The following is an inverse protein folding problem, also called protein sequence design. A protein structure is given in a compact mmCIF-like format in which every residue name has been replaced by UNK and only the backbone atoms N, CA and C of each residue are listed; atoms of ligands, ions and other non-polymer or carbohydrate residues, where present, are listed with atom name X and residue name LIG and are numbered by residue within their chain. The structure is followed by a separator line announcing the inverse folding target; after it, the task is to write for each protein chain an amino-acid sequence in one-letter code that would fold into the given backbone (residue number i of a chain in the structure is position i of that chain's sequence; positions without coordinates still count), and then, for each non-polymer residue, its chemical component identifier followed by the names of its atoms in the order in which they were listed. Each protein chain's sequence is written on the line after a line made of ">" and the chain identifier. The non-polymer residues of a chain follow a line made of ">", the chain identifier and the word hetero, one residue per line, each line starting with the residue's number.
data_IF_288738791361
#
_entry.id   IF_288738791361
#
_cell.length_a   1.000
_cell.length_b   1.000
_cell.length_c   1.000
_cell.angle_alpha   90.00
_cell.angle_beta   90.00
_cell.angle_gamma   90.00
#
_symmetry.space_group_name_H-M   'P 1'
#
loop_
_entity.id
_entity.type
_entity.pdbx_description
1 polymer ?
#
# COMPACT_ATOMS: atom_id res chain seq x y z
N UNK A 1 51.27 -22.15 -37.38
CA UNK A 1 50.62 -21.08 -36.70
C UNK A 1 49.13 -21.59 -35.94
N UNK A 2 48.71 -22.42 -34.69
CA UNK A 2 47.62 -22.66 -34.13
C UNK A 2 47.03 -21.57 -33.45
N UNK A 3 45.93 -20.97 -33.87
CA UNK A 3 45.34 -19.69 -32.87
C UNK A 3 44.39 -20.51 -31.87
N UNK A 4 44.66 -20.72 -30.76
CA UNK A 4 43.97 -21.03 -29.30
C UNK A 4 42.87 -19.86 -29.28
N UNK A 5 41.54 -20.12 -29.55
CA UNK A 5 40.47 -19.38 -29.29
C UNK A 5 39.62 -19.23 -27.49
N UNK A 6 40.22 -18.17 -26.71
CA UNK A 6 40.17 -18.36 -25.47
C UNK A 6 38.50 -18.23 -25.34
N UNK A 7 37.79 -19.25 -25.16
CA UNK A 7 36.12 -18.82 -24.51
C UNK A 7 35.83 -18.13 -22.77
N UNK A 8 36.18 -17.05 -22.54
CA UNK A 8 35.72 -16.77 -21.88
C UNK A 8 34.26 -16.93 -21.22
N UNK A 9 34.13 -17.80 -20.67
CA UNK A 9 32.80 -17.99 -19.57
C UNK A 9 32.49 -17.20 -18.80
N UNK A 10 31.61 -16.29 -19.20
CA UNK A 10 30.94 -15.22 -17.78
C UNK A 10 30.26 -16.20 -17.16
N UNK A 11 30.44 -16.58 -15.95
CA UNK A 11 30.06 -16.93 -15.16
C UNK A 11 29.19 -16.28 -14.23
N UNK A 12 27.90 -15.89 -14.77
CA UNK A 12 26.82 -14.95 -14.06
C UNK A 12 26.41 -15.57 -12.67
N UNK A 13 27.42 -14.51 -11.61
CA UNK A 13 26.90 -15.14 -10.22
C UNK A 13 25.63 -14.32 -10.06
N UNK A 14 24.38 -15.39 -10.13
CA UNK A 14 23.14 -14.70 -9.07
C UNK A 14 23.52 -14.44 -8.02
N UNK A 15 23.43 -13.17 -7.96
CA UNK A 15 23.62 -12.99 -6.15
C UNK A 15 22.38 -13.22 -5.47
N UNK A 16 21.86 -14.36 -5.49
CA UNK A 16 21.00 -14.90 -4.52
C UNK A 16 20.68 -13.90 -3.43
N UNK A 17 19.90 -13.02 -2.64
CA UNK A 17 20.04 -12.32 -1.60
C UNK A 17 20.44 -13.11 -0.26
N UNK A 18 20.86 -13.12 0.17
CA UNK A 18 21.09 -14.04 1.28
C UNK A 18 20.08 -13.60 2.71
N UNK A 19 18.73 -14.85 2.32
CA UNK A 19 17.87 -14.55 3.18
C UNK A 19 18.60 -14.53 5.05
N UNK A 20 17.92 -13.34 5.36
CA UNK A 20 18.47 -13.21 7.24
C UNK A 20 17.59 -14.23 7.96
N UNK A 21 17.95 -14.64 9.17
CA UNK A 21 17.49 -14.96 9.67
C UNK A 21 16.43 -14.11 10.91
N UNK A 22 15.47 -14.52 11.74
CA UNK A 22 14.83 -13.50 12.48
C UNK A 22 15.13 -12.56 13.68
N UNK A 23 14.50 -11.11 13.07
CA UNK A 23 15.41 -10.06 14.15
C UNK A 23 16.38 -9.13 12.90
N UNK A 24 16.91 -9.51 11.69
CA UNK A 24 17.48 -8.51 10.69
C UNK A 24 16.56 -7.21 10.09
N UNK A 25 17.16 -6.25 9.87
CA UNK A 25 16.23 -5.01 9.10
C UNK A 25 16.57 -5.82 7.63
N UNK A 26 15.27 -5.60 7.51
CA UNK A 26 15.04 -5.57 5.79
C UNK A 26 15.76 -4.29 5.18
N UNK A 27 16.20 -4.69 3.32
CA UNK A 27 16.95 -3.67 3.23
C UNK A 27 16.20 -3.60 1.69
N UNK A 28 15.59 -4.34 1.27
CA UNK A 28 14.95 -4.49 0.06
C UNK A 28 13.62 -5.81 0.17
N UNK A 29 12.74 -5.31 -0.35
CA UNK A 29 11.41 -5.92 -0.78
C UNK A 29 11.26 -5.84 -1.95
N UNK A 30 11.21 -7.67 -2.73
CA UNK A 30 10.09 -7.81 -3.81
C UNK A 30 8.76 -7.78 -3.63
N UNK A 31 8.51 -6.82 -4.49
CA UNK A 31 6.53 -7.05 -4.75
C UNK A 31 6.01 -6.62 -5.49
N UNK A 32 6.31 -7.81 -6.53
CA UNK A 32 5.94 -7.57 -7.74
C UNK A 32 4.78 -8.25 -8.49
N UNK A 33 3.83 -8.33 -7.38
CA UNK A 33 2.15 -9.07 -7.42
C UNK A 33 1.37 -7.97 -8.55
N UNK A 34 0.73 -9.10 -9.49
CA UNK A 34 -0.36 -8.50 -9.79
C UNK A 34 -2.05 -8.18 -8.96
N UNK A 35 -2.67 -7.11 -9.93
CA UNK A 35 -3.76 -6.97 -9.28
C UNK A 35 -5.03 -8.32 -9.13
N UNK A 36 -4.84 -8.89 -10.03
CA UNK A 36 -5.09 -10.42 -10.09
C UNK A 36 -4.95 -11.24 -9.38
N UNK A 37 -3.85 -11.20 -9.04
CA UNK A 37 -3.21 -12.34 -7.52
C UNK A 37 -3.10 -11.71 -6.38
N UNK A 38 -3.26 -10.64 -5.98
CA UNK A 38 -3.85 -10.09 -4.58
C UNK A 38 -4.78 -10.22 -4.84
N UNK A 39 -5.98 -9.32 -5.55
CA UNK A 39 -7.67 -10.44 -5.58
C UNK A 39 -7.96 -11.82 -5.38
N UNK A 40 -7.31 -12.63 -6.09
CA UNK A 40 -7.35 -13.72 -5.98
C UNK A 40 -7.27 -14.46 -4.22
N UNK A 41 -5.87 -14.17 -3.81
CA UNK A 41 -5.62 -13.96 -2.63
C UNK A 41 -6.63 -13.55 -1.48
N UNK A 42 -6.82 -12.46 -1.48
CA UNK A 42 -7.88 -11.71 -0.74
C UNK A 42 -9.06 -12.38 -1.08
N UNK A 43 -9.81 -12.88 -1.59
CA UNK A 43 -10.85 -13.74 -1.82
C UNK A 43 -10.74 -15.03 -1.12
N UNK A 44 -9.59 -16.10 -0.94
CA UNK A 44 -9.42 -17.15 -0.45
C UNK A 44 -9.00 -16.82 1.00
N UNK A 45 -8.54 -15.97 1.39
CA UNK A 45 -8.71 -15.37 2.61
C UNK A 45 -9.90 -14.99 3.16
N UNK A 46 -10.51 -13.74 2.56
CA UNK A 46 -12.33 -13.63 3.38
C UNK A 46 -13.17 -15.31 3.72
N UNK A 47 -12.89 -15.69 2.42
CA UNK A 47 -13.46 -17.22 2.38
C UNK A 47 -13.28 -18.25 3.48
N UNK A 48 -11.93 -18.50 3.56
CA UNK A 48 -10.90 -19.33 5.28
C UNK A 48 -11.39 -18.46 5.87
N UNK A 49 -12.03 -17.29 6.22
CA UNK A 49 -12.34 -16.66 7.87
C UNK A 49 -13.56 -18.02 8.61
N UNK A 50 -13.41 -18.05 9.94
CA UNK A 50 -14.28 -19.13 10.41
C UNK A 50 -14.16 -20.67 9.89
N UNK A 51 -13.21 -21.24 9.12
CA UNK A 51 -13.09 -22.77 8.78
C UNK A 51 -12.32 -22.43 10.15
N UNK A 52 -11.70 -24.01 10.52
CA UNK A 52 -11.13 -24.56 10.85
C UNK A 52 -9.17 -24.28 11.21
N UNK A 53 -9.36 -24.30 10.18
CA UNK A 53 -8.07 -23.76 9.66
C UNK A 53 -7.80 -22.71 8.89
N UNK A 54 -7.76 -21.44 8.87
CA UNK A 54 -7.74 -19.95 7.90
C UNK A 54 -6.95 -20.15 7.81
N UNK A 55 -6.24 -18.99 6.73
CA UNK A 55 -5.44 -18.91 6.04
C UNK A 55 -5.45 -17.52 5.86
N UNK A 56 -4.09 -17.19 5.41
CA UNK A 56 -4.23 -15.46 5.34
C UNK A 56 -3.58 -15.37 3.91
N UNK A 57 -4.33 -14.15 3.31
CA UNK A 57 -3.66 -13.82 1.27
C UNK A 57 -2.10 -13.93 1.96
N UNK A 58 -1.43 -13.03 2.89
CA UNK A 58 -0.30 -12.84 2.98
C UNK A 58 0.48 -14.61 2.70
N UNK A 59 0.40 -15.37 3.35
CA UNK A 59 1.06 -16.82 3.51
C UNK A 59 0.61 -17.54 1.77
N UNK A 60 -0.50 -17.02 1.21
CA UNK A 60 -0.82 -17.70 -0.03
C UNK A 60 -0.28 -17.17 -1.12
N UNK A 61 0.38 -15.94 -1.05
CA UNK A 61 0.62 -15.18 -1.91
C UNK A 61 2.63 -15.55 -1.69
N UNK A 62 2.73 -15.54 -0.06
CA UNK A 62 4.52 -16.41 0.01
C UNK A 62 4.97 -17.74 -0.74
N UNK A 63 3.43 -18.14 0.07
CA UNK A 63 3.77 -19.52 -0.87
C UNK A 63 4.15 -19.48 -2.36
N UNK A 64 3.27 -19.42 -3.25
CA UNK A 64 3.18 -18.73 -5.00
C UNK A 64 4.28 -18.44 -4.84
N UNK A 65 4.68 -17.36 -4.59
CA UNK A 65 5.99 -16.28 -4.74
C UNK A 65 7.33 -17.77 -4.57
N UNK A 66 7.13 -18.54 -3.86
CA UNK A 66 7.90 -19.47 -3.81
C UNK A 66 8.11 -20.53 -4.75
N UNK A 67 6.80 -20.81 -5.15
CA UNK A 67 6.43 -21.94 -6.31
C UNK A 67 6.88 -21.13 -7.81
N UNK A 68 6.55 -20.01 -8.03
CA UNK A 68 6.28 -19.55 -9.53
C UNK A 68 7.59 -18.11 -9.65
N UNK A 69 8.17 -17.54 -8.37
CA UNK A 69 8.50 -15.71 -8.53
C UNK A 69 7.51 -14.90 -8.24
N UNK A 70 7.68 -13.92 -8.04
CA UNK A 70 6.53 -13.09 -8.13
C UNK A 70 5.95 -12.61 -8.73
N UNK A 71 6.74 -12.07 -9.87
CA UNK A 71 6.13 -11.59 -10.79
C UNK A 71 5.10 -12.70 -11.82
N UNK A 72 5.08 -13.72 -11.24
CA UNK A 72 4.56 -15.09 -12.33
C UNK A 72 3.56 -15.60 -11.77
N UNK A 73 3.15 -14.83 -10.44
CA UNK A 73 2.04 -15.33 -9.50
C UNK A 73 0.73 -15.03 -10.51
N UNK A 74 -0.27 -15.89 -10.46
CA UNK A 74 -1.58 -15.99 -11.56
C UNK A 74 -2.63 -16.24 -10.16
N UNK A 75 -3.45 -16.31 -11.03
CA UNK A 75 -4.59 -16.49 -10.18
C UNK A 75 -4.65 -17.99 -9.95
N UNK A 76 -4.31 -18.96 -10.85
CA UNK A 76 -4.24 -20.52 -10.83
C UNK A 76 -2.59 -20.62 -9.57
N UNK A 77 -1.55 -20.06 -9.47
CA UNK A 77 -1.05 -20.51 -8.48
C UNK A 77 -1.26 -19.67 -7.41
N UNK A 78 -2.10 -18.98 -6.89
CA UNK A 78 -2.87 -18.21 -5.92
C UNK A 78 -3.87 -19.75 -5.35
N UNK A 79 -4.68 -20.12 -6.28
CA UNK A 79 -5.63 -21.15 -5.62
C UNK A 79 -4.93 -22.35 -5.24
N UNK A 80 -3.83 -22.76 -5.77
CA UNK A 80 -2.98 -23.82 -5.59
C UNK A 80 -2.45 -24.00 -4.18
N UNK A 81 -1.47 -22.47 -4.50
CA UNK A 81 -0.84 -22.26 -3.12
C UNK A 81 -2.51 -22.11 -1.54
N UNK A 82 -3.49 -21.68 -1.92
CA UNK A 82 -4.14 -21.70 -0.83
C UNK A 82 -4.63 -23.60 -0.66
N UNK A 83 -4.90 -24.08 -1.56
CA UNK A 83 -5.10 -25.63 -1.50
C UNK A 83 -4.50 -25.92 -0.53
N UNK A 84 -2.96 -25.80 -0.87
CA UNK A 84 -1.59 -26.29 -0.36
C UNK A 84 -1.40 -26.16 1.22
N UNK A 85 -1.59 -25.07 1.47
CA UNK A 85 -1.96 -24.30 2.88
C UNK A 85 -3.03 -24.94 3.70
N UNK A 86 -4.58 -25.43 3.09
CA UNK A 86 -5.51 -26.37 3.80
C UNK A 86 -5.34 -27.29 4.25
N UNK A 87 -4.03 -28.19 3.70
CA UNK A 87 -3.73 -29.27 3.83
C UNK A 87 -2.99 -29.33 5.45
N UNK A 88 -2.74 -30.85 5.89
CA UNK A 88 -2.23 -30.96 6.92
C UNK A 88 -0.62 -30.42 7.14
N UNK A 89 -0.13 -30.56 6.39
CA UNK A 89 1.13 -30.42 6.55
C UNK A 89 1.69 -28.35 6.75
N UNK A 90 2.39 -28.26 7.25
CA UNK A 90 2.99 -26.92 7.73
C UNK A 90 3.69 -26.74 6.53
N UNK A 91 4.15 -25.40 6.85
CA UNK A 91 4.74 -24.68 5.15
C UNK A 91 6.35 -25.40 5.42
N UNK A 92 6.74 -25.18 6.79
CA UNK A 92 8.21 -25.83 6.65
C UNK A 92 8.07 -27.11 5.85
N UNK A 93 7.30 -28.12 6.31
CA UNK A 93 7.23 -29.74 5.83
C UNK A 93 6.69 -30.19 4.25
N UNK A 94 6.29 -28.93 3.88
CA UNK A 94 5.48 -28.68 2.62
C UNK A 94 6.71 -28.20 1.52
N UNK A 95 7.72 -27.21 2.10
CA UNK A 95 8.87 -26.67 1.07
C UNK A 95 9.95 -26.82 1.24
N UNK A 96 10.30 -28.15 3.16
CA UNK A 96 11.68 -28.24 3.29
C UNK A 96 12.63 -27.22 3.30
N UNK A 97 13.84 -27.11 2.46
CA UNK A 97 15.09 -26.13 2.57
C UNK A 97 14.29 -24.65 1.54
N UNK A 98 13.60 -24.78 0.87
CA UNK A 98 13.20 -23.44 0.48
C UNK A 98 12.25 -23.39 1.10
N UNK A 99 11.87 -23.23 2.20
CA UNK A 99 10.98 -22.49 3.37
C UNK A 99 11.69 -20.80 4.12
N UNK A 100 13.04 -21.14 3.79
CA UNK A 100 13.73 -20.10 3.58
C UNK A 100 13.42 -18.68 2.85
N UNK A 101 13.32 -18.97 1.78
CA UNK A 101 12.31 -18.41 0.61
C UNK A 101 10.89 -18.08 0.85
N UNK A 102 10.04 -18.73 1.64
CA UNK A 102 8.86 -18.19 2.09
C UNK A 102 8.65 -17.38 3.24
N UNK A 103 9.41 -17.81 4.27
CA UNK A 103 9.82 -17.02 5.21
C UNK A 103 10.24 -15.48 4.94
N UNK A 104 11.14 -15.36 3.63
CA UNK A 104 11.85 -13.77 3.28
C UNK A 104 10.40 -13.15 2.63
N UNK A 105 9.15 -14.11 1.98
CA UNK A 105 8.34 -13.74 0.99
C UNK A 105 6.99 -13.07 2.10
N UNK A 106 6.87 -13.88 3.07
CA UNK A 106 6.07 -13.73 4.04
C UNK A 106 5.81 -12.30 5.20
N UNK A 107 7.52 -12.55 4.96
CA UNK A 107 7.56 -10.87 5.96
C UNK A 107 7.34 -9.51 5.07
N UNK A 108 8.05 -10.28 3.62
CA UNK A 108 8.26 -9.02 3.02
C UNK A 108 6.67 -8.61 2.76
N UNK A 109 6.12 -9.60 2.53
CA UNK A 109 4.18 -9.04 2.19
C UNK A 109 3.58 -8.70 3.48
N UNK A 110 4.36 -9.27 4.85
CA UNK A 110 3.68 -8.94 5.71
C UNK A 110 3.60 -7.26 5.74
N UNK A 111 4.86 -6.28 5.74
CA UNK A 111 5.64 -5.31 5.51
C UNK A 111 4.32 -4.41 4.74
N UNK A 112 4.21 -5.10 3.48
CA UNK A 112 3.36 -3.83 2.49
C UNK A 112 1.72 -4.23 2.81
N UNK A 113 1.31 -5.68 3.09
CA UNK A 113 0.00 -5.79 2.96
C UNK A 113 -0.24 -6.08 4.39
N UNK A 114 0.20 -6.28 5.46
CA UNK A 114 -0.27 -6.80 7.16
C UNK A 114 -1.07 -5.58 7.62
N UNK A 115 -2.31 -5.50 8.06
CA UNK A 115 -2.88 -4.47 8.25
C UNK A 115 -3.73 -4.01 7.56
N UNK A 116 -4.55 -4.17 6.15
CA UNK A 116 -4.85 -4.38 5.41
C UNK A 116 -5.81 -5.01 5.24
N UNK A 117 -6.04 -5.79 5.91
CA UNK A 117 -7.26 -6.97 5.81
C UNK A 117 -7.44 -7.32 7.16
N UNK A 118 -8.83 -7.73 7.97
CA UNK A 118 -8.96 -7.65 9.16
C UNK A 118 -10.66 -7.75 9.68
N UNK A 119 -10.67 -7.21 11.12
CA UNK A 119 -11.84 -7.02 11.25
C UNK A 119 -12.34 -5.23 11.58
N UNK A 120 -13.33 -4.89 10.85
CA UNK A 120 -13.63 -4.00 11.29
C UNK A 120 -15.52 -3.82 11.32
N UNK A 121 -15.44 -2.67 11.73
CA UNK A 121 -17.23 -2.43 11.49
C UNK A 121 -18.04 -1.38 11.03
N UNK A 122 -18.72 -1.12 10.47
CA UNK A 122 -19.26 -0.18 9.59
C UNK A 122 -20.86 0.29 10.19
N UNK A 123 -21.21 1.30 10.33
CA UNK A 123 -22.37 1.81 11.27
C UNK A 123 -23.30 1.95 9.89
N UNK A 124 -24.32 1.20 9.59
CA UNK A 124 -25.51 1.47 8.84
C UNK A 124 -26.64 1.73 9.16
N UNK A 125 -27.09 2.20 8.18
CA UNK A 125 -28.91 2.75 8.79
C UNK A 125 -29.64 0.77 8.11
N UNK A 126 -30.31 0.34 9.46
CA UNK A 126 -31.26 -1.00 9.12
C UNK A 126 -32.63 -0.49 8.60
N UNK A 127 -32.35 -0.92 7.17
CA UNK A 127 -33.77 -0.88 6.41
C UNK A 127 -35.23 -1.38 7.13
N UNK A 128 -35.31 -1.81 7.78
CA UNK A 128 -36.34 -2.45 8.07
C UNK A 128 -36.93 -1.26 9.43
N UNK A 129 -36.17 -0.71 10.18
CA UNK A 129 -36.37 -0.17 11.25
C UNK A 129 -35.60 0.91 10.99
N UNK A 130 -35.39 1.22 10.22
CA UNK A 130 -34.43 2.68 10.24
C UNK A 130 -33.26 2.95 11.68
N UNK A 131 -32.76 2.23 12.33
CA UNK A 131 -32.56 2.62 13.24
C UNK A 131 -30.92 2.40 12.78
N UNK A 132 -29.56 2.61 13.37
CA UNK A 132 -28.29 3.00 12.89
C UNK A 132 -27.99 1.87 13.56
N UNK A 133 -27.04 0.63 13.12
CA UNK A 133 -26.57 -0.43 13.79
C UNK A 133 -25.15 -0.48 13.33
N UNK A 134 -24.04 -0.70 14.24
CA UNK A 134 -22.82 -0.75 13.82
C UNK A 134 -22.63 -2.93 13.28
N UNK A 135 -22.49 -2.70 12.20
CA UNK A 135 -21.87 -4.41 11.31
C UNK A 135 -20.76 -4.65 11.61
N UNK A 136 -20.32 -5.51 12.42
CA UNK A 136 -19.07 -6.78 12.15
C UNK A 136 -19.12 -7.65 10.84
N UNK A 137 -17.08 -7.05 10.40
CA UNK A 137 -17.32 -8.12 9.04
C UNK A 137 -15.64 -8.25 9.46
N UNK A 138 -15.30 -9.35 8.57
CA UNK A 138 -13.69 -9.31 8.15
C UNK A 138 -13.96 -9.01 6.42
N UNK A 139 -12.26 -8.83 6.26
CA UNK A 139 -12.25 -8.57 4.91
C UNK A 139 -11.34 -7.08 5.06
N UNK A 140 -11.28 -6.48 3.03
CA UNK A 140 -10.51 -5.18 3.06
C UNK A 140 -10.62 -4.08 3.91
N UNK A 141 -9.84 -3.71 4.94
CA UNK A 141 -9.88 -2.77 5.62
C UNK A 141 -9.82 -1.52 5.19
N UNK A 142 -9.19 -1.18 4.42
CA UNK A 142 -7.92 -0.15 3.36
C UNK A 142 -8.85 0.01 2.79
N UNK A 143 -8.68 1.46 2.04
CA UNK A 143 -9.20 1.84 1.34
C UNK A 143 -8.63 2.91 -0.17
N UNK A 144 -8.92 3.06 -1.36
CA UNK A 144 -8.30 3.73 -2.15
C UNK A 144 -8.16 5.19 -1.54
N UNK A 145 -6.98 5.53 -1.76
CA UNK A 145 -6.46 6.99 -1.81
C UNK A 145 -7.60 8.12 -2.24
N UNK A 146 -8.43 8.10 -3.23
CA UNK A 146 -9.55 8.71 -3.87
C UNK A 146 -10.62 8.31 -3.41
N UNK A 147 -11.32 9.06 -3.28
CA UNK A 147 -12.82 9.55 -2.49
C UNK A 147 -13.89 8.82 -3.39
N UNK A 148 -14.69 7.80 -3.01
CA UNK A 148 -15.81 7.33 -4.34
C UNK A 148 -16.49 8.12 -5.05
N UNK A 149 -17.21 8.86 -5.89
CA UNK A 149 -17.53 9.50 -6.62
C UNK A 149 -16.58 10.59 -7.59
N UNK A 150 -15.69 10.45 -7.20
CA UNK A 150 -14.40 10.95 -8.23
C UNK A 150 -13.69 10.47 -9.08
N UNK A 151 -13.38 10.59 -10.33
CA UNK A 151 -12.91 10.04 -11.35
C UNK A 151 -10.90 10.45 -11.70
N UNK A 152 -9.93 8.91 -11.75
CA UNK A 152 -8.80 9.18 -12.04
C UNK A 152 -8.77 8.19 -12.70
N UNK A 153 -7.34 8.52 -13.64
CA UNK A 153 -6.26 7.72 -14.12
C UNK A 153 -5.35 7.27 -13.17
N UNK A 154 -4.85 5.91 -13.43
CA UNK A 154 -3.84 5.38 -12.58
C UNK A 154 -2.39 4.92 -13.57
N UNK A 155 -1.14 5.53 -13.44
CA UNK A 155 -0.35 5.30 -14.29
C UNK A 155 0.63 4.33 -13.24
N UNK A 156 1.20 3.30 -13.82
CA UNK A 156 2.18 2.63 -13.75
C UNK A 156 3.58 3.23 -14.18
N UNK A 157 3.96 4.39 -13.77
CA UNK A 157 5.08 4.87 -13.86
C UNK A 157 5.91 4.79 -12.19
N UNK A 158 6.26 4.10 -11.24
CA UNK A 158 7.38 3.63 -10.49
C UNK A 158 8.13 3.44 -11.06
N UNK A 159 8.88 4.18 -10.43
CA UNK A 159 11.14 3.85 -10.96
C UNK A 159 11.09 4.62 -12.57
N UNK A 160 10.10 5.23 -13.23
CA UNK A 160 10.11 6.20 -13.85
C UNK A 160 11.24 7.37 -13.42
N UNK A 161 12.25 7.63 -15.20
CA UNK A 161 13.17 8.49 -14.24
C UNK A 161 12.08 10.16 -14.30
N UNK A 162 12.72 11.16 -13.39
CA UNK A 162 12.07 12.44 -13.21
C UNK A 162 13.33 13.54 -12.88
N UNK A 163 12.99 14.47 -13.67
CA UNK A 163 14.29 15.51 -13.41
C UNK A 163 13.34 16.67 -13.17
N UNK A 164 13.83 17.57 -11.61
CA UNK A 164 14.04 19.02 -11.52
C UNK A 164 15.19 19.18 -10.85
N UNK A 165 15.94 19.54 -11.10
CA UNK A 165 17.48 20.29 -10.66
C UNK A 165 18.19 18.60 -10.95
N UNK A 166 17.71 17.79 -10.93
CA UNK A 166 18.63 16.49 -10.85
C UNK A 166 17.74 15.44 -11.47
N UNK A 167 18.27 14.27 -11.80
CA UNK A 167 17.67 13.07 -12.25
C UNK A 167 17.45 11.95 -10.82
N UNK A 168 16.16 11.81 -11.00
CA UNK A 168 15.70 11.16 -10.16
C UNK A 168 14.87 9.78 -10.46
N UNK A 169 14.70 9.13 -9.36
CA UNK A 169 13.36 8.29 -9.61
C UNK A 169 12.24 8.47 -8.96
N UNK A 170 11.13 8.16 -9.72
CA UNK A 170 9.71 8.22 -9.11
C UNK A 170 9.68 7.09 -8.19
N UNK A 171 9.22 7.53 -7.28
CA UNK A 171 9.14 6.53 -6.25
C UNK A 171 7.61 6.63 -5.33
N UNK A 172 6.79 6.69 -6.49
CA UNK A 172 5.51 6.69 -6.24
C UNK A 172 4.85 6.14 -7.80
N UNK A 173 3.67 6.37 -7.53
CA UNK A 173 2.50 5.99 -8.61
C UNK A 173 1.83 7.29 -8.33
N UNK A 174 1.12 8.24 -10.04
CA UNK A 174 0.48 9.13 -10.21
C UNK A 174 -0.67 8.70 -10.45
N UNK A 175 -1.96 9.06 -9.78
CA UNK A 175 -3.33 9.44 -9.93
C UNK A 175 -3.77 10.55 -10.41
N UNK A 176 -3.90 10.38 -11.71
CA UNK A 176 -4.65 11.92 -12.18
C UNK A 176 -5.72 12.21 -12.00
N UNK A 177 -6.31 13.24 -11.67
CA UNK A 177 -7.64 13.59 -11.19
C UNK A 177 -8.02 15.07 -11.29
N UNK A 178 -9.00 15.12 -10.29
CA UNK A 178 -9.27 16.72 -10.72
C UNK A 178 -9.09 17.66 -9.17
N UNK A 179 -8.96 18.98 -9.75
CA UNK A 179 -8.60 20.04 -8.36
C UNK A 179 -9.36 19.79 -7.59
N UNK A 180 -8.97 19.57 -6.19
CA UNK A 180 -10.21 19.53 -5.17
C UNK A 180 -10.89 18.63 -4.58
N UNK A 181 -10.20 17.26 -5.42
CA UNK A 181 -10.45 15.79 -5.14
C UNK A 181 -10.41 15.26 -3.92
N UNK A 182 -11.15 14.95 -2.75
CA UNK A 182 -10.87 14.54 -1.69
C UNK A 182 -10.08 13.41 -1.68
N UNK A 183 -9.03 13.60 -0.67
CA UNK A 183 -7.99 12.48 -0.66
C UNK A 183 -8.56 11.78 0.54
N UNK A 184 -7.99 10.29 0.77
CA UNK A 184 -8.53 9.51 2.28
C UNK A 184 -7.28 9.23 2.42
N UNK A 185 -7.19 9.00 4.16
CA UNK A 185 -5.94 7.63 4.11
C UNK A 185 -6.43 6.25 4.11
N UNK A 186 -5.47 5.73 3.51
CA UNK A 186 -5.37 4.21 3.10
C UNK A 186 -5.66 3.37 4.06
N UNK A 187 -4.96 3.39 4.69
CA UNK A 187 -5.41 2.94 6.08
C UNK A 187 -4.98 3.06 7.30
N UNK A 188 -5.67 3.14 8.37
CA UNK A 188 -5.68 3.51 10.28
C UNK A 188 -3.98 4.09 10.45
N UNK A 189 -3.99 4.91 11.00
CA UNK A 189 -2.48 5.64 11.30
C UNK A 189 -2.27 6.92 12.22
N UNK A 190 -0.89 7.24 12.36
CA UNK A 190 -1.04 8.49 12.65
C UNK A 190 0.02 9.27 11.85
N UNK A 191 -0.67 10.49 12.11
CA UNK A 191 -0.13 11.61 10.94
C UNK A 191 1.24 12.27 11.68
N UNK A 192 2.39 11.75 10.79
CA UNK A 192 3.56 12.13 10.95
C UNK A 192 4.65 13.16 10.44
N UNK A 193 3.75 13.29 9.24
CA UNK A 193 4.60 14.80 8.44
C UNK A 193 3.46 15.73 7.92
N UNK A 194 3.39 16.73 8.21
CA UNK A 194 2.52 17.88 7.38
C UNK A 194 3.81 18.98 6.80
N UNK A 195 2.89 19.78 5.87
CA UNK A 195 4.17 21.06 5.52
C UNK A 195 4.62 20.50 4.07
N UNK A 196 5.57 21.65 3.65
CA UNK A 196 5.78 21.77 1.98
C UNK A 196 7.34 21.54 1.92
N UNK A 197 7.60 20.54 0.96
CA UNK A 197 8.78 20.33 0.26
C UNK A 197 8.97 20.81 -0.95
N UNK A 198 9.71 21.22 -1.76
CA UNK A 198 10.58 21.70 -2.65
C UNK A 198 9.91 20.87 -3.46
N UNK A 199 10.21 18.97 -4.06
CA UNK A 199 9.54 18.59 -4.78
C UNK A 199 7.79 18.06 -4.46
N UNK A 200 7.64 17.47 -3.71
CA UNK A 200 6.18 17.45 -3.42
C UNK A 200 5.06 18.49 -2.98
N UNK A 201 5.60 19.57 -3.07
CA UNK A 201 4.87 20.60 -2.66
C UNK A 201 4.24 19.96 -1.04
N UNK A 202 3.07 20.92 -1.00
CA UNK A 202 1.89 20.02 -0.03
C UNK A 202 1.82 18.65 -0.13
N UNK A 203 2.10 18.21 1.46
CA UNK A 203 2.20 16.84 1.55
C UNK A 203 1.47 16.07 2.73
N UNK A 204 1.37 14.65 2.85
CA UNK A 204 0.77 14.43 3.95
C UNK A 204 1.54 13.26 4.30
N UNK A 205 1.84 12.84 5.23
CA UNK A 205 3.12 11.29 5.62
C UNK A 205 2.06 11.16 7.08
N UNK A 206 1.59 9.55 6.82
CA UNK A 206 1.02 9.05 7.86
C UNK A 206 1.66 7.63 8.09
N UNK A 207 1.74 7.66 9.27
CA UNK A 207 2.54 5.58 9.99
C UNK A 207 0.93 4.91 10.11
N UNK A 208 1.04 3.45 9.60
CA UNK A 208 0.36 2.86 10.11
C UNK A 208 0.23 2.34 11.46
N UNK A 209 -0.07 1.74 12.32
CA UNK A 209 -0.19 1.32 13.30
C UNK A 209 0.43 0.99 13.97
N UNK A 210 1.26 -0.23 13.54
CA UNK A 210 2.51 -1.19 13.23
C UNK A 210 3.42 -0.70 13.11
N UNK A 211 3.17 0.42 12.67
CA UNK A 211 4.60 1.26 12.49
C UNK A 211 5.66 0.97 10.92
N UNK A 212 5.15 -0.11 10.33
CA UNK A 212 5.89 -0.63 8.91
C UNK A 212 5.65 0.22 7.75
N UNK A 213 4.53 0.62 7.97
CA UNK A 213 4.08 1.39 6.54
C UNK A 213 4.09 2.74 6.84
N UNK A 214 4.76 3.52 5.71
CA UNK A 214 4.53 5.23 5.91
C UNK A 214 3.71 5.50 4.24
N UNK A 215 2.70 6.38 4.43
CA UNK A 215 2.06 6.37 3.30
C UNK A 215 2.43 7.77 2.93
N UNK A 216 2.66 8.13 1.53
CA UNK A 216 2.94 9.50 1.25
C UNK A 216 2.18 10.13 0.41
N UNK A 217 1.43 11.05 0.59
CA UNK A 217 0.50 11.39 -0.46
C UNK A 217 0.63 13.29 -0.64
N UNK A 218 1.15 13.80 -1.58
CA UNK A 218 1.77 15.26 -2.18
C UNK A 218 1.13 14.89 -3.28
N UNK A 219 1.62 16.78 -3.38
CA UNK A 219 1.12 17.33 -4.91
C UNK A 219 -0.22 18.21 -4.19
N UNK A 220 -0.63 18.29 -2.99
CA UNK A 220 -2.25 18.35 -2.93
C UNK A 220 -2.42 19.86 -2.27
N UNK A 221 -3.66 20.56 -2.84
CA UNK A 221 -3.72 21.68 -3.43
C UNK A 221 -3.59 22.85 -2.83
N UNK A 222 -2.80 23.83 -3.28
CA UNK A 222 -2.52 25.46 -3.26
C UNK A 222 -3.64 25.25 -2.07
N UNK A 223 -3.16 26.32 -0.50
CA UNK A 223 -4.07 27.32 0.44
C UNK A 223 -5.23 26.49 0.73
N UNK A 224 -5.40 25.35 0.81
CA UNK A 224 -6.08 24.40 1.48
C UNK A 224 -5.81 23.12 1.00
N UNK A 225 -4.49 22.35 1.54
CA UNK A 225 -3.86 21.45 1.10
C UNK A 225 -4.86 20.24 2.31
N UNK A 226 -5.17 20.30 3.44
CA UNK A 226 -5.64 19.58 4.61
C UNK A 226 -6.65 19.97 5.38
N UNK A 227 -7.35 18.55 5.01
CA UNK A 227 -8.58 18.42 5.98
C UNK A 227 -8.70 19.34 6.78
N UNK A 228 -9.94 19.82 7.88
CA UNK A 228 -9.97 20.90 8.76
C UNK A 228 -9.75 19.91 9.54
N UNK A 229 -8.47 20.67 10.83
CA UNK A 229 -8.31 20.09 12.08
C UNK A 229 -7.30 18.82 12.07
N UNK A 230 -6.58 18.27 10.84
CA UNK A 230 -5.69 17.55 10.69
C UNK A 230 -4.27 18.22 11.33
N UNK A 231 -3.55 17.69 12.10
CA UNK A 231 -2.29 18.38 12.40
C UNK A 231 -1.24 16.94 12.89
N UNK A 232 0.04 17.37 12.76
CA UNK A 232 0.82 16.08 12.87
C UNK A 232 0.90 15.71 14.81
N UNK A 233 0.85 14.22 14.39
CA UNK A 233 0.23 13.69 15.82
C UNK A 233 -1.03 12.90 15.98
N UNK A 234 -2.20 14.02 14.75
CA UNK A 234 -3.17 12.93 14.63
C UNK A 234 -3.32 11.39 14.07
N UNK A 235 -4.59 11.09 15.13
CA UNK A 235 -5.00 9.70 14.45
C UNK A 235 -5.85 9.80 13.24
N UNK A 236 -5.94 8.94 12.36
CA UNK A 236 -7.01 9.23 11.06
C UNK A 236 -7.11 7.63 11.24
N UNK A 237 -8.78 7.07 10.42
CA UNK A 237 -9.08 5.93 10.25
C UNK A 237 -8.83 6.14 8.91
N UNK A 238 -8.87 4.63 8.50
CA UNK A 238 -8.65 4.35 6.92
C UNK A 238 -10.10 4.88 6.47
N UNK A 239 -10.21 5.37 5.21
CA UNK A 239 -11.21 6.11 4.53
C UNK A 239 -11.43 7.21 5.21
N UNK A 240 -10.71 7.95 6.40
CA UNK A 240 -10.91 9.51 6.64
C UNK A 240 -10.40 10.70 5.26
N UNK A 241 -10.97 11.26 5.16
CA UNK A 241 -10.83 12.63 4.74
C UNK A 241 -9.77 13.51 4.90
N UNK A 242 -8.23 13.07 4.54
CA UNK A 242 -6.99 13.68 4.73
C UNK A 242 -6.49 14.94 4.29
N UNK A 243 -7.04 15.69 2.64
CA UNK A 243 -6.78 16.49 1.98
C UNK A 243 -7.45 16.52 0.66
N UNK A 244 -6.87 17.10 0.07
CA UNK A 244 -7.58 17.77 -1.19
C UNK A 244 -6.16 17.90 -2.70
N UNK A 245 -6.57 16.60 -3.52
CA UNK A 245 -5.75 16.93 -5.14
C UNK A 245 -5.37 17.93 -5.57
N UNK A 246 -4.26 18.40 -5.79
CA UNK A 246 -4.05 19.75 -6.54
C UNK A 246 -2.53 19.48 -7.28
N UNK A 247 -1.57 20.60 -7.66
CA UNK A 247 -0.53 20.39 -8.55
C UNK A 247 0.60 21.29 -8.07
N UNK A 248 0.75 21.76 -6.43
CA UNK A 248 1.85 21.94 -5.66
C UNK A 248 3.24 20.95 -5.77
N UNK A 249 4.04 21.76 -6.19
CA UNK A 249 5.24 21.55 -5.77
C UNK A 249 6.87 21.90 -6.91
N UNK A 250 7.32 21.37 -6.84
CA UNK A 250 8.57 21.59 -7.88
C UNK A 250 9.38 23.17 -7.88
N UNK A 251 9.29 23.71 -6.77
CA UNK A 251 9.71 24.97 -5.94
C UNK A 251 10.25 25.36 -4.83
N UNK A 252 11.26 25.81 -4.05
CA UNK A 252 11.72 26.24 -3.13
C UNK A 252 10.61 27.26 -2.25
N UNK A 253 9.58 27.80 -3.39
CA UNK A 253 9.18 28.79 -2.43
C UNK A 253 7.63 28.07 -2.51
N UNK A 254 7.03 28.08 -1.08
CA UNK A 254 5.77 27.35 -0.57
C UNK A 254 4.98 28.02 -0.93
N UNK A 255 3.67 26.72 -1.14
CA UNK A 255 2.29 27.27 -1.54
C UNK A 255 2.41 27.87 -3.30
N UNK A 256 3.00 27.34 -4.34
CA UNK A 256 2.79 27.22 -5.74
C UNK A 256 2.91 26.23 -6.41
N UNK A 257 2.19 26.39 -6.97
CA UNK A 257 1.53 25.24 -8.11
C UNK A 257 2.51 25.28 -9.23
N UNK A 258 3.42 24.77 -9.55
CA UNK A 258 4.67 24.77 -11.03
C UNK A 258 4.74 23.11 -11.15
N UNK A 259 3.54 22.15 -10.63
CA UNK A 259 3.69 21.38 -11.36
C UNK A 259 2.50 21.12 -12.68
N UNK A 260 2.87 20.41 -13.90
CA UNK A 260 1.61 21.17 -15.26
C UNK A 260 0.24 20.19 -14.82
N UNK A 261 0.01 19.43 -14.21
CA UNK A 261 -0.94 18.30 -14.23
C UNK A 261 -1.31 18.14 -12.99
N UNK A 262 -3.14 18.15 -12.72
CA UNK A 262 -3.60 17.88 -11.54
C UNK A 262 -3.09 16.06 -11.16
N UNK A 263 -2.70 15.87 -9.93
CA UNK A 263 -2.30 14.70 -9.44
C UNK A 263 -1.96 14.48 -8.48
N UNK A 264 -2.52 13.61 -7.72
CA UNK A 264 -2.04 12.68 -6.73
C UNK A 264 -0.86 11.69 -6.96
N UNK A 265 0.67 12.28 -6.42
CA UNK A 265 1.41 11.46 -5.79
C UNK A 265 1.20 10.57 -4.56
N UNK A 266 1.43 9.48 -5.32
CA UNK A 266 1.34 8.59 -4.36
C UNK A 266 2.08 7.23 -3.85
N UNK A 267 2.54 7.75 -2.72
CA UNK A 267 3.88 6.48 -2.55
C UNK A 267 3.31 5.68 -0.99
N UNK A 268 4.33 4.48 -1.12
CA UNK A 268 4.26 3.56 -0.24
C UNK A 268 5.74 2.96 0.23
N UNK A 269 6.68 3.47 1.21
CA UNK A 269 7.84 3.55 2.22
C UNK A 269 7.63 2.48 3.54
N UNK A 270 8.86 1.46 2.75
CA UNK A 270 8.82 0.37 4.69
C UNK A 270 9.76 0.85 5.28
N UNK A 271 9.65 0.91 6.57
CA UNK A 271 10.47 1.47 7.64
C UNK A 271 10.51 0.04 8.49
N UNK A 272 11.81 -0.50 8.49
CA UNK A 272 11.77 -1.72 9.52
C UNK A 272 12.79 -1.12 10.76
N UNK A 273 13.34 -0.04 10.54
CA UNK A 273 14.28 1.09 11.40
C UNK A 273 14.22 2.45 11.29
N UNK A 274 14.09 3.28 12.03
CA UNK A 274 13.65 4.99 11.91
C UNK A 274 14.68 5.15 11.01
N UNK A 275 16.37 4.68 10.86
CA UNK A 275 17.19 5.53 10.57
C UNK A 275 17.02 4.83 9.05
N UNK A 276 15.95 4.23 8.40
CA UNK A 276 15.73 4.14 7.31
C UNK A 276 15.13 5.31 6.01
N UNK A 277 14.42 5.83 7.01
CA UNK A 277 13.68 7.40 6.69
C UNK A 277 14.29 8.21 6.34
N UNK A 278 13.94 8.79 5.38
CA UNK A 278 14.47 10.03 4.54
C UNK A 278 15.80 9.82 4.53
N UNK A 279 16.48 8.19 4.25
CA UNK A 279 17.90 8.68 3.74
C UNK A 279 17.93 8.08 2.30
N UNK A 280 19.74 7.61 1.87
CA UNK A 280 19.98 6.46 0.68
C UNK A 280 19.41 4.70 0.59
N UNK A 281 18.85 4.45 1.92
CA UNK A 281 18.28 3.42 1.60
C UNK A 281 17.05 2.83 1.97
N UNK A 282 16.10 4.15 1.62
CA UNK A 282 14.49 4.23 1.80
C UNK A 282 14.20 2.82 1.38
N UNK A 283 13.34 1.78 1.48
CA UNK A 283 12.57 0.99 1.16
C UNK A 283 11.24 1.47 0.03
N UNK A 284 10.94 2.21 -0.61
CA UNK A 284 9.79 2.44 -1.65
C UNK A 284 9.47 1.36 -2.58
N UNK A 285 7.94 0.98 -2.51
CA UNK A 285 7.19 0.14 -3.18
C UNK A 285 6.13 0.56 -4.26
N UNK A 286 6.40 -0.67 -5.49
CA UNK A 286 5.27 0.03 -6.52
C UNK A 286 4.11 -0.48 -6.02
N UNK A 287 3.03 0.67 -6.11
CA UNK A 287 1.91 0.19 -4.96
C UNK A 287 0.88 -0.07 -6.12
N UNK A 288 1.30 -0.05 -7.71
CA UNK A 288 0.09 0.41 -8.67
C UNK A 288 -0.65 -1.12 -9.12
N UNK A 289 -0.67 -2.49 -8.43
CA UNK A 289 -1.39 -3.65 -8.12
C UNK A 289 -2.29 -3.15 -6.79
N UNK A 290 -1.45 -2.40 -5.69
CA UNK A 290 -2.72 -2.58 -4.96
C UNK A 290 -3.73 -1.50 -4.87
N UNK A 291 -2.98 -0.17 -5.85
CA UNK A 291 -4.38 1.22 -6.15
C UNK A 291 -5.06 0.44 -7.16
N UNK A 292 -4.78 -0.47 -7.54
CA UNK A 292 -5.54 -1.17 -8.21
C UNK A 292 -6.66 -2.05 -7.65
N UNK A 293 -6.58 -2.70 -6.79
CA UNK A 293 -6.96 -3.65 -5.91
C UNK A 293 -7.93 -2.64 -4.90
N UNK A 294 -7.19 -1.72 -4.51
CA UNK A 294 -8.34 -0.89 -3.26
C UNK A 294 -9.21 0.46 -4.10
N UNK A 295 -8.92 -0.04 -5.56
CA UNK A 295 -10.12 1.00 -6.44
C UNK A 295 -11.83 0.46 -6.21
N UNK A 296 -11.70 -0.60 -6.01
CA UNK A 296 -12.76 -1.80 -5.79
C UNK A 296 -13.18 -1.24 -4.70
N UNK A 297 -12.36 -0.99 -3.32
CA UNK A 297 -12.79 -0.27 -1.98
C UNK A 297 -12.75 0.83 -2.16
N UNK A 298 -13.31 2.20 -1.99
CA UNK A 298 -13.37 3.68 -1.79
C UNK A 298 -14.25 4.05 -1.09
N UNK A 299 -14.02 4.67 -0.44
CA UNK A 299 -14.69 5.52 1.06
C UNK A 299 -15.85 6.87 0.38
N UNK A 300 -16.78 6.49 0.60
CA UNK A 300 -17.75 7.60 0.20
C UNK A 300 -17.81 8.49 1.20
N UNK A 301 -17.56 9.88 1.16
CA UNK A 301 -17.51 11.01 1.62
C UNK A 301 -18.11 12.38 1.08
N UNK A 302 -19.50 12.83 2.32
CA UNK A 302 -19.93 14.26 1.76
C UNK A 302 -19.22 15.20 2.92
N UNK A 303 -19.41 16.56 2.71
CA UNK A 303 -19.15 18.10 3.06
C UNK A 303 -20.43 17.86 4.31
N UNK A 304 -19.71 18.22 5.07
CA UNK A 304 -20.97 18.77 6.50
C UNK A 304 -20.90 19.84 6.77
N UNK A 305 -22.07 20.69 6.50
CA UNK A 305 -21.85 22.18 6.47
C UNK A 305 -22.22 22.58 7.67
N UNK A 306 -22.69 21.86 8.86
CA UNK A 306 -22.71 21.72 10.44
C UNK A 306 -21.35 21.71 10.85
N UNK A 307 -20.90 21.24 10.49
CA UNK A 307 -19.46 20.86 11.14
C UNK A 307 -18.13 21.62 10.29
N UNK A 308 -18.43 22.20 9.60
CA UNK A 308 -17.64 22.51 8.37
C UNK A 308 -16.36 21.53 8.01
N UNK A 309 -16.57 20.50 7.79
CA UNK A 309 -15.58 19.55 7.70
C UNK A 309 -16.54 18.22 6.61
N UNK A 310 -14.85 17.74 5.74
CA UNK A 310 -15.77 16.51 5.13
C UNK A 310 -15.54 15.38 5.93
N UNK A 311 -16.67 14.72 6.21
CA UNK A 311 -16.76 13.56 6.51
C UNK A 311 -17.32 12.00 5.66
N UNK A 312 -17.06 10.67 6.53
CA UNK A 312 -17.98 9.78 5.89
C UNK A 312 -19.17 9.87 5.85
N UNK A 313 -19.72 9.28 5.13
CA UNK A 313 -20.94 9.02 4.77
C UNK A 313 -21.29 7.31 5.70
N UNK A 314 -20.64 6.40 5.82
CA UNK A 314 -20.53 5.52 6.65
C UNK A 314 -19.43 5.28 7.90
N UNK A 315 -19.63 6.07 8.86
CA UNK A 315 -18.32 5.53 9.74
C UNK A 315 -18.09 4.16 10.51
N UNK A 316 -16.84 4.22 9.99
CA UNK A 316 -15.81 3.23 10.81
C UNK A 316 -15.61 2.93 11.68
N UNK A 317 -15.29 1.88 12.16
CA UNK A 317 -14.06 1.03 13.57
C UNK A 317 -13.74 0.31 12.90
N UNK A 318 -11.97 0.34 12.96
CA UNK A 318 -10.85 -0.85 13.33
C UNK A 318 -11.23 -1.62 14.38
N UNK A 319 -11.58 -2.84 14.40
CA UNK A 319 -11.98 -4.10 15.55
C UNK A 319 -10.32 -4.49 16.01
N UNK A 320 -9.68 -4.27 14.88
CA UNK A 320 -7.68 -5.37 15.63
C UNK A 320 -7.10 -3.87 16.41
N UNK A 321 -7.64 -2.72 16.13
CA UNK A 321 -6.59 -2.00 16.73
C UNK A 321 -6.86 -1.24 18.20
N UNK A 322 -8.20 -2.07 18.58
CA UNK A 322 -8.68 -1.83 20.24
C UNK A 322 -7.95 -2.89 21.33
#
# INVERSE_FOLDING_TARGET
>A
MKKRIFLCILALWLVLPRVNAEGEVLRWVEFDLSYSALKAALEQDIAAQGEEKPISWIDILALASVRKGAKQVDTKAVRQAAQELKGDLTPQELLGEQYTYFAYYRRAYEAVLGGLVGNYAIEVTNKDTGQKEWVATYGLKAFSPIAAGYGYSHYHDFGSSRSYGFARRHLGNDLMGSLGTPIVAVESGTVEALGWNQYGGWRIGIRSDDTLRYYYYAHLQKDHPYAKGLEIGSRVEAGDVIGFMGWTGYSTRENVNNINTVHLHFGLELVFDESQKECDSEIWVDVYSLVELLSEHRSSVRYDKEQDKWVRIYPYRDLDAE
#
